data_IF_460904050470
#
_entry.id   IF_460904050470
#
_cell.length_a   1.000
_cell.length_b   1.000
_cell.length_c   1.000
_cell.angle_alpha   90.00
_cell.angle_beta   90.00
_cell.angle_gamma   90.00
#
_symmetry.space_group_name_H-M   'P 1'
#
loop_
_entity.id
_entity.type
_entity.pdbx_description
1 polymer ?
#
# COMPACT_ATOMS: atom_id res chain seq x y z
N UNK A 1 -2.61 -15.46 2.24
CA UNK A 1 -2.45 -15.23 0.62
C UNK A 1 -1.86 -13.76 1.19
N UNK A 2 -0.74 -12.94 1.07
CA UNK A 2 -1.20 -11.15 1.51
C UNK A 2 -1.49 -10.44 0.35
N UNK A 3 -0.87 -10.77 -0.91
CA UNK A 3 -1.61 -9.64 -2.24
C UNK A 3 -3.27 -10.20 -1.98
N UNK A 4 -3.62 -11.56 -1.50
CA UNK A 4 -5.29 -11.71 -1.67
C UNK A 4 -5.96 -10.64 -0.41
N UNK A 5 -5.28 -10.49 0.99
CA UNK A 5 -6.23 -9.68 1.73
C UNK A 5 -5.95 -8.19 1.23
N UNK A 6 -4.33 -8.04 0.59
CA UNK A 6 -4.27 -6.26 -0.13
C UNK A 6 -5.62 -6.40 -1.05
N UNK A 7 -5.84 -7.39 -2.18
CA UNK A 7 -6.84 -6.43 -3.18
C UNK A 7 -7.96 -6.32 -1.89
N UNK A 8 -8.70 -7.25 -1.00
CA UNK A 8 -10.14 -7.45 -0.25
C UNK A 8 -9.96 -6.00 0.17
N UNK A 9 -8.68 -5.52 0.78
CA UNK A 9 -8.45 -4.11 1.63
C UNK A 9 -9.02 -3.06 0.54
N UNK A 10 -8.08 -3.02 -0.55
CA UNK A 10 -8.58 -1.71 -1.16
C UNK A 10 -10.40 -2.32 -1.94
N UNK A 11 -10.39 -3.41 -2.25
CA UNK A 11 -12.22 -3.42 -2.00
C UNK A 11 -12.95 -2.96 -1.45
N UNK A 12 -12.43 -3.28 -0.06
CA UNK A 12 -13.35 -2.66 1.33
C UNK A 12 -13.20 -1.50 1.59
N UNK A 13 -12.22 -0.93 1.71
CA UNK A 13 -11.23 0.62 2.03
C UNK A 13 -11.92 1.75 0.80
N UNK A 14 -12.97 2.60 1.32
CA UNK A 14 -13.37 3.52 0.49
C UNK A 14 -12.13 4.57 0.52
N UNK A 15 -11.03 4.80 1.06
CA UNK A 15 -10.31 5.70 1.07
C UNK A 15 -9.63 5.75 0.12
N UNK A 16 -8.31 4.66 -0.07
CA UNK A 16 -7.56 4.29 -0.57
C UNK A 16 -8.48 4.49 -2.60
N UNK A 17 -8.93 4.22 -2.41
CA UNK A 17 -10.17 3.94 -4.09
C UNK A 17 -10.20 5.32 -4.12
N UNK A 18 -10.95 5.78 -2.90
CA UNK A 18 -11.46 7.52 -3.38
C UNK A 18 -10.07 8.53 -3.66
N UNK A 19 -8.61 8.45 -3.23
CA UNK A 19 -7.41 9.41 -3.63
C UNK A 19 -7.04 8.24 -5.13
N UNK A 20 -6.98 7.16 -5.32
CA UNK A 20 -6.19 7.06 -6.66
C UNK A 20 -7.53 7.34 -7.74
N UNK A 21 -8.93 7.63 -7.18
CA UNK A 21 -9.69 8.37 -8.27
C UNK A 21 -9.64 9.92 -8.42
N UNK A 22 -9.38 10.42 -7.09
CA UNK A 22 -8.88 11.91 -7.64
C UNK A 22 -7.79 12.33 -8.05
N UNK A 23 -6.77 11.37 -8.19
CA UNK A 23 -5.74 10.83 -8.84
C UNK A 23 -5.94 11.37 -10.20
N UNK A 24 -6.73 10.04 -10.81
CA UNK A 24 -6.91 9.88 -12.15
C UNK A 24 -7.67 11.11 -12.56
N UNK A 25 -9.08 11.61 -11.95
CA UNK A 25 -9.72 12.75 -12.07
C UNK A 25 -8.68 14.21 -12.09
N UNK A 26 -7.03 13.90 -11.66
CA UNK A 26 -6.53 15.05 -11.87
C UNK A 26 -6.98 15.82 -10.80
N UNK A 27 -7.68 16.15 -9.95
CA UNK A 27 -7.95 16.70 -8.77
C UNK A 27 -6.74 17.06 -7.97
N UNK A 28 -6.76 18.30 -7.27
CA UNK A 28 -5.42 19.11 -7.24
C UNK A 28 -5.42 19.22 -5.48
N UNK A 29 -6.42 18.47 -5.37
CA UNK A 29 -6.58 18.39 -3.01
C UNK A 29 -7.88 17.34 -2.83
N UNK A 30 -7.41 16.55 -1.83
CA UNK A 30 -8.38 16.16 -1.33
C UNK A 30 -7.90 16.78 0.17
N UNK A 31 -9.47 16.68 0.89
CA UNK A 31 -9.04 17.42 2.41
C UNK A 31 -8.42 15.86 2.91
N UNK A 32 -7.32 15.95 3.56
CA UNK A 32 -5.98 16.08 4.72
C UNK A 32 -5.04 14.77 3.57
N UNK A 33 -4.73 14.64 2.77
CA UNK A 33 -3.91 14.17 1.93
C UNK A 33 -3.41 14.68 0.74
N UNK A 34 -2.05 14.95 0.43
CA UNK A 34 -1.13 15.76 -0.24
C UNK A 34 -1.05 14.97 -1.82
N UNK A 35 -1.86 15.16 -2.28
CA UNK A 35 -1.73 14.38 -4.06
C UNK A 35 -0.57 14.56 -4.67
N UNK A 36 -0.04 15.32 -4.07
CA UNK A 36 1.40 15.13 -4.87
C UNK A 36 2.43 14.47 -4.28
N UNK A 37 2.08 13.80 -3.20
CA UNK A 37 2.93 12.99 -2.16
C UNK A 37 1.90 11.03 -2.63
N UNK A 38 0.96 10.99 -3.38
CA UNK A 38 0.32 10.19 -3.80
C UNK A 38 0.54 9.71 -5.12
N UNK A 39 0.82 8.56 -5.16
CA UNK A 39 1.05 8.20 -6.77
C UNK A 39 0.10 6.88 -7.25
N UNK A 40 -0.55 6.65 -8.32
CA UNK A 40 -0.96 5.22 -8.73
C UNK A 40 -0.10 4.36 -9.28
N UNK A 41 0.36 3.56 -8.99
CA UNK A 41 0.85 2.09 -9.41
C UNK A 41 0.43 0.40 -9.30
N UNK A 42 -0.23 1.02 -10.77
CA UNK A 42 -1.49 -0.32 -11.18
C UNK A 42 -2.66 -0.49 -10.01
N UNK A 43 -3.40 -0.10 -9.71
CA UNK A 43 -4.04 0.36 -8.93
C UNK A 43 -3.84 0.30 -7.12
N UNK A 44 -2.41 0.21 -7.30
CA UNK A 44 -1.98 0.54 -4.95
C UNK A 44 -2.01 2.12 -5.52
N UNK A 45 -2.24 2.61 -4.37
CA UNK A 45 -2.09 4.44 -3.56
C UNK A 45 -0.48 3.42 -2.84
N UNK A 46 0.48 4.68 -3.65
CA UNK A 46 1.77 4.78 -2.82
C UNK A 46 1.74 6.60 -2.29
N UNK A 47 2.15 6.54 -1.20
CA UNK A 47 1.88 7.54 -0.34
C UNK A 47 3.71 7.98 -0.02
N UNK A 48 4.36 8.65 -0.16
CA UNK A 48 5.77 9.04 -0.10
C UNK A 48 6.58 7.91 -0.52
N UNK A 49 6.54 7.50 -1.73
CA UNK A 49 6.88 6.77 -1.78
C UNK A 49 6.95 5.42 -0.84
N UNK A 50 5.98 4.84 -0.15
CA UNK A 50 5.15 3.82 0.44
C UNK A 50 3.60 3.63 -0.29
N UNK A 51 4.06 2.04 -0.05
CA UNK A 51 2.33 1.01 -0.13
C UNK A 51 1.36 2.01 0.84
N UNK A 52 0.56 2.36 0.27
CA UNK A 52 -0.55 2.85 1.40
C UNK A 52 -1.39 1.17 1.71
N UNK A 53 -1.27 1.07 2.83
CA UNK A 53 -1.64 -0.33 3.48
C UNK A 53 -3.26 0.07 3.88
N UNK A 54 -4.67 -0.38 3.25
CA UNK A 54 -5.99 -0.16 3.75
C UNK A 54 -6.01 -0.51 5.00
N UNK A 55 -7.14 -0.02 5.42
CA UNK A 55 -7.55 -0.43 7.05
C UNK A 55 -8.73 -1.62 6.76
N UNK A 56 -7.52 -2.36 6.70
CA UNK A 56 -8.48 -3.74 7.04
C UNK A 56 -7.56 -4.73 7.65
N UNK A 57 -8.72 -5.53 8.82
CA UNK A 57 -7.56 -5.94 9.82
C UNK A 57 -7.36 -7.02 9.58
N UNK A 58 -7.97 -7.43 8.72
CA UNK A 58 -7.07 -9.26 8.48
C UNK A 58 -5.52 -8.62 7.62
N UNK A 59 -5.74 -8.04 7.12
CA UNK A 59 -4.72 -7.50 6.67
C UNK A 59 -3.24 -7.14 7.56
N UNK A 60 -4.05 -6.19 8.53
CA UNK A 60 -3.15 -5.50 9.45
C UNK A 60 -2.85 -7.05 10.58
N UNK A 61 -2.87 -7.99 10.58
CA UNK A 61 -2.78 -8.96 11.58
C UNK A 61 -1.57 -9.97 10.61
N UNK A 62 -1.78 -9.86 9.13
CA UNK A 62 -0.72 -10.99 8.50
C UNK A 62 0.12 -9.94 8.61
N UNK A 63 0.01 -8.68 7.97
CA UNK A 63 1.52 -7.95 8.19
C UNK A 63 2.27 -7.73 9.49
N UNK A 64 1.67 -8.04 10.43
CA UNK A 64 2.22 -7.68 11.97
C UNK A 64 3.07 -9.61 12.13
N UNK A 65 2.20 -10.35 11.50
CA UNK A 65 2.88 -11.85 11.44
C UNK A 65 4.04 -12.04 10.64
N UNK A 66 3.81 -11.93 9.47
CA UNK A 66 5.00 -11.56 8.53
C UNK A 66 6.21 -10.64 9.34
N UNK A 67 6.07 -9.78 9.82
CA UNK A 67 7.12 -8.86 10.26
C UNK A 67 7.87 -9.93 11.69
N UNK A 68 7.36 -10.39 12.19
CA UNK A 68 7.22 -11.03 13.49
C UNK A 68 7.77 -12.36 13.17
N UNK A 69 7.53 -13.25 12.04
CA UNK A 69 8.29 -13.98 11.52
C UNK A 69 9.71 -13.60 11.19
N UNK A 70 9.56 -12.63 10.53
CA UNK A 70 10.68 -12.15 10.06
C UNK A 70 12.17 -11.44 10.74
N UNK A 71 11.35 -10.88 12.07
CA UNK A 71 12.43 -10.39 13.31
C UNK A 71 13.27 -11.68 13.45
N UNK A 72 12.72 -12.81 13.12
CA UNK A 72 13.43 -14.32 13.69
C UNK A 72 14.84 -13.86 12.95
N UNK A 73 14.77 -13.98 11.91
CA UNK A 73 16.37 -14.09 11.00
C UNK A 73 17.08 -12.95 10.81
N UNK A 74 17.71 -12.63 11.70
CA UNK A 74 18.52 -11.73 12.09
C UNK A 74 19.38 -10.87 10.79
N UNK A 75 18.45 -10.00 10.52
CA UNK A 75 19.14 -8.73 10.19
C UNK A 75 18.31 -7.03 9.95
N UNK A 76 18.31 -6.62 10.58
CA UNK A 76 17.73 -5.12 10.42
C UNK A 76 18.23 -4.57 9.34
N UNK A 77 17.25 -4.71 8.67
CA UNK A 77 17.31 -3.59 7.26
C UNK A 77 16.17 -3.32 6.85
N UNK A 78 15.58 -2.18 7.42
CA UNK A 78 14.89 -1.14 6.58
C UNK A 78 13.93 -2.14 4.80
N UNK A 79 13.04 -2.31 4.91
CA UNK A 79 11.52 -2.20 4.31
C UNK A 79 12.49 -2.43 2.90
N UNK A 80 13.11 -3.65 2.40
CA UNK A 80 13.68 -3.70 0.96
C UNK A 80 12.59 -5.02 0.90
N UNK A 81 11.21 -4.56 0.16
CA UNK A 81 10.08 -5.54 -0.10
C UNK A 81 9.48 -4.92 -1.25
N UNK A 82 10.44 -4.07 -2.03
CA UNK A 82 9.37 -3.98 -3.49
C UNK A 82 10.49 -4.07 -4.74
N UNK A 83 11.82 -4.35 -4.57
CA UNK A 83 12.86 -4.75 -5.63
C UNK A 83 12.12 -5.77 -6.85
N UNK A 84 10.93 -6.75 -6.66
CA UNK A 84 10.77 -7.68 -7.24
C UNK A 84 9.56 -7.64 -8.26
N UNK A 85 9.55 -6.45 -8.38
CA UNK A 85 8.21 -6.24 -9.06
C UNK A 85 8.08 -5.05 -10.25
N UNK A 86 9.44 -4.23 -10.31
CA UNK A 86 9.78 -3.50 -11.38
C UNK A 86 10.13 -3.73 -12.68
N UNK A 87 10.09 -5.19 -12.99
CA UNK A 87 10.60 -6.11 -14.33
C UNK A 87 10.06 -6.52 -14.64
N UNK A 88 8.78 -6.29 -15.77
CA UNK A 88 8.03 -6.67 -16.43
C UNK A 88 6.32 -6.13 -16.36
N UNK A 89 5.95 -4.75 -16.85
CA UNK A 89 5.18 -4.10 -17.64
C UNK A 89 5.60 -3.30 -18.26
#
# INVERSE_FOLDING_TARGET
NIKELFTKGYEADETPNSILEALRKSKSRLPGITLAECEDQGGYLYYRDRLYIPNYPDLHAELVRSYHESATAGHMKRARTYEALSHGY
#
